data_IF_454611028411
#
_entry.id   IF_454611028411
#
_cell.length_a   1.000
_cell.length_b   1.000
_cell.length_c   1.000
_cell.angle_alpha   90.00
_cell.angle_beta   90.00
_cell.angle_gamma   90.00
#
_symmetry.space_group_name_H-M   'P 1'
#
loop_
_entity.id
_entity.type
_entity.pdbx_description
1 polymer ?
#
# COMPACT_ATOMS: atom_id res chain seq x y z
N UNK A 1 40.30 -6.15 -1.72
CA UNK A 1 39.86 -5.30 -2.39
C UNK A 1 38.45 -5.79 -2.36
N UNK A 2 37.54 -4.90 -2.47
CA UNK A 2 36.35 -4.66 -2.27
C UNK A 2 35.36 -4.69 -3.43
N UNK A 3 35.11 -5.60 -3.70
CA UNK A 3 34.14 -5.66 -4.89
C UNK A 3 32.92 -4.97 -5.19
N UNK A 4 32.71 -3.71 -5.46
CA UNK A 4 31.43 -2.90 -5.40
C UNK A 4 30.49 -3.24 -6.20
N UNK A 5 29.23 -3.49 -5.58
CA UNK A 5 28.49 -4.06 -6.43
C UNK A 5 27.71 -2.77 -7.41
N UNK A 6 27.40 -3.10 -8.66
CA UNK A 6 26.88 -2.33 -9.49
C UNK A 6 25.39 -1.65 -9.01
N UNK A 7 25.73 -0.41 -8.35
CA UNK A 7 24.36 0.19 -8.27
C UNK A 7 23.80 0.45 -9.69
N UNK A 8 22.51 -0.42 -9.55
CA UNK A 8 21.70 0.05 -11.03
C UNK A 8 21.40 1.74 -10.47
N UNK A 9 21.65 2.47 -11.68
CA UNK A 9 21.65 4.05 -11.55
C UNK A 9 19.82 4.05 -11.89
N UNK A 10 19.52 5.30 -11.29
CA UNK A 10 18.08 5.73 -11.73
C UNK A 10 18.21 6.94 -12.99
N UNK A 11 18.92 6.18 -13.71
CA UNK A 11 19.63 7.51 -14.87
C UNK A 11 19.41 6.17 -16.01
N UNK A 12 18.63 5.32 -16.58
CA UNK A 12 18.52 4.45 -17.27
C UNK A 12 17.17 4.58 -18.15
N UNK A 13 17.39 5.86 -19.14
CA UNK A 13 15.77 6.26 -19.63
C UNK A 13 14.79 4.75 -19.64
N UNK A 14 13.61 4.98 -19.84
CA UNK A 14 12.80 3.82 -20.00
C UNK A 14 12.83 3.31 -21.43
N UNK A 15 12.63 1.93 -21.73
CA UNK A 15 12.70 1.43 -23.09
C UNK A 15 11.86 1.62 -24.09
N UNK A 16 11.05 2.83 -23.80
CA UNK A 16 9.95 3.37 -24.52
C UNK A 16 10.66 4.15 -25.82
N UNK A 17 10.52 3.67 -26.83
CA UNK A 17 11.39 4.02 -28.16
C UNK A 17 10.51 4.76 -29.15
N UNK A 18 9.23 4.33 -29.20
CA UNK A 18 8.18 5.09 -30.01
C UNK A 18 7.72 5.56 -28.74
N UNK A 19 6.49 6.84 -29.12
CA UNK A 19 5.48 7.54 -28.47
C UNK A 19 4.15 6.90 -28.76
N UNK A 20 4.17 5.77 -28.05
CA UNK A 20 2.16 4.89 -28.55
C UNK A 20 1.66 6.27 -27.60
N UNK A 21 0.09 6.25 -28.08
CA UNK A 21 -0.96 6.95 -27.59
C UNK A 21 -1.11 6.50 -26.14
N UNK A 22 -0.81 5.32 -25.54
CA UNK A 22 -0.70 4.47 -24.10
C UNK A 22 0.41 3.78 -24.01
N UNK A 23 1.06 4.00 -23.09
CA UNK A 23 1.61 3.16 -21.82
C UNK A 23 1.43 2.30 -20.74
N UNK A 24 1.55 1.31 -20.20
CA UNK A 24 0.82 0.97 -19.34
C UNK A 24 2.28 0.44 -18.57
N UNK A 25 2.56 0.80 -17.36
CA UNK A 25 3.40 1.02 -16.60
C UNK A 25 2.81 -0.45 -15.10
N UNK A 26 3.81 -1.38 -15.36
CA UNK A 26 3.30 -2.50 -14.22
C UNK A 26 4.16 -2.89 -13.01
N UNK A 27 3.58 -2.69 -11.63
CA UNK A 27 4.80 -3.06 -10.64
C UNK A 27 3.78 -4.35 -10.23
N UNK A 28 4.94 -5.11 -9.81
CA UNK A 28 5.08 -6.72 -9.84
C UNK A 28 4.66 -7.04 -8.20
N UNK A 29 4.16 -8.49 -7.99
CA UNK A 29 4.53 -8.22 -6.80
C UNK A 29 5.83 -8.69 -5.91
N UNK A 30 5.72 -8.91 -4.34
CA UNK A 30 6.94 -9.99 -4.04
C UNK A 30 7.42 -11.10 -4.68
N UNK A 31 8.65 -11.19 -5.20
CA UNK A 31 9.40 -12.21 -5.71
C UNK A 31 9.44 -12.79 -6.98
N UNK A 32 8.49 -11.92 -7.44
CA UNK A 32 8.27 -11.38 -9.56
C UNK A 32 9.09 -10.45 -10.01
N UNK A 33 10.20 -9.74 -9.27
CA UNK A 33 11.13 -8.87 -10.32
C UNK A 33 12.47 -9.28 -9.72
N UNK A 34 13.24 -8.41 -10.08
CA UNK A 34 14.42 -7.91 -9.30
C UNK A 34 15.15 -6.36 -10.35
N UNK A 35 16.52 -6.25 -9.26
CA UNK A 35 16.96 -4.93 -9.87
C UNK A 35 17.46 -4.48 -11.10
N UNK A 36 17.92 -6.00 -12.16
CA UNK A 36 17.73 -6.26 -13.07
C UNK A 36 17.26 -6.91 -13.89
N UNK A 37 16.19 -7.30 -13.60
CA UNK A 37 14.33 -7.87 -14.64
C UNK A 37 14.79 -6.85 -15.98
N UNK A 38 14.27 -7.21 -17.01
CA UNK A 38 13.58 -7.43 -18.52
C UNK A 38 12.80 -6.15 -18.51
N UNK A 39 12.75 -4.73 -18.45
CA UNK A 39 11.48 -4.00 -18.00
C UNK A 39 10.64 -4.60 -19.17
N UNK A 40 10.71 -5.04 -20.39
CA UNK A 40 9.87 -5.99 -21.42
C UNK A 40 9.56 -7.08 -21.32
N UNK A 41 9.92 -7.43 -20.19
CA UNK A 41 9.84 -9.27 -20.11
C UNK A 41 8.29 -9.33 -19.28
N UNK A 42 7.25 -10.29 -19.96
CA UNK A 42 6.05 -10.43 -19.88
C UNK A 42 6.06 -11.81 -18.64
N UNK A 43 6.23 -11.35 -17.57
CA UNK A 43 6.25 -12.42 -16.40
C UNK A 43 5.30 -12.63 -14.74
N UNK A 44 4.97 -13.19 -14.26
CA UNK A 44 4.84 -13.33 -13.02
C UNK A 44 2.94 -12.82 -13.25
N UNK A 45 2.48 -11.96 -11.94
CA UNK A 45 0.86 -11.54 -12.33
C UNK A 45 1.26 -10.95 -13.30
N UNK A 46 1.14 -9.49 -13.51
CA UNK A 46 1.34 -8.31 -14.59
C UNK A 46 1.47 -8.94 -15.92
N UNK A 47 2.07 -10.17 -15.99
CA UNK A 47 2.60 -11.00 -17.43
C UNK A 47 1.25 -11.12 -18.12
N UNK A 48 0.11 -12.03 -16.71
CA UNK A 48 -0.98 -12.13 -16.92
C UNK A 48 -2.28 -11.02 -17.41
N UNK A 49 -1.65 -9.77 -17.72
CA UNK A 49 -2.62 -8.46 -18.24
C UNK A 49 -1.87 -8.01 -19.47
N UNK A 50 -0.22 -8.36 -19.16
CA UNK A 50 0.09 -7.78 -20.37
C UNK A 50 0.17 -8.93 -21.62
N UNK A 51 0.53 -10.14 -21.47
CA UNK A 51 -0.09 -10.84 -22.55
C UNK A 51 -1.18 -11.16 -23.34
N UNK A 52 -2.37 -10.74 -22.29
CA UNK A 52 -3.60 -10.90 -23.29
C UNK A 52 -3.66 -9.29 -23.86
N UNK A 53 -3.55 -7.82 -23.35
CA UNK A 53 -3.79 -6.73 -23.78
C UNK A 53 -2.48 -6.54 -24.83
N UNK A 54 -1.70 -6.78 -24.99
CA UNK A 54 -0.70 -7.01 -26.05
C UNK A 54 -1.36 -7.54 -27.58
N UNK A 55 -1.86 -8.50 -26.89
CA UNK A 55 -2.97 -9.79 -28.00
C UNK A 55 -4.25 -8.87 -28.77
N UNK A 56 -4.83 -7.92 -27.55
CA UNK A 56 -6.00 -6.98 -28.50
C UNK A 56 -5.46 -6.03 -29.52
N UNK A 57 -4.57 -5.59 -28.40
CA UNK A 57 -3.96 -4.09 -28.78
C UNK A 57 -2.13 -4.14 -28.96
N UNK A 58 -1.62 -4.55 -29.52
CA UNK A 58 -0.11 -4.20 -30.36
C UNK A 58 0.52 -3.00 -30.21
N UNK A 59 -0.24 -1.68 -30.22
CA UNK A 59 0.00 -0.49 -30.52
C UNK A 59 0.42 -0.08 -28.72
N UNK A 60 0.02 -0.74 -27.89
CA UNK A 60 0.38 -0.21 -26.59
C UNK A 60 1.73 -0.72 -26.20
N UNK A 61 2.50 0.57 -25.80
CA UNK A 61 3.78 0.32 -24.84
C UNK A 61 3.51 -0.24 -23.63
N UNK A 62 4.03 -1.57 -22.78
CA UNK A 62 4.34 -1.50 -22.01
C UNK A 62 5.72 -1.47 -21.19
N UNK A 63 5.94 -1.10 -19.59
CA UNK A 63 6.88 -1.21 -19.06
C UNK A 63 6.59 -1.75 -17.66
N UNK A 64 7.31 -3.27 -17.36
CA UNK A 64 7.46 -4.03 -16.15
C UNK A 64 8.45 -2.96 -14.84
N UNK A 65 8.62 -2.45 -13.67
CA UNK A 65 8.98 -1.95 -12.99
C UNK A 65 10.19 -2.36 -12.48
N UNK A 66 11.83 -2.59 -12.84
CA UNK A 66 12.68 -3.59 -12.21
C UNK A 66 12.93 -2.67 -10.65
N UNK A 67 12.57 -3.73 -9.72
CA UNK A 67 12.82 -3.91 -8.70
C UNK A 67 13.16 -4.72 -7.61
N UNK A 68 13.36 -4.22 -6.64
CA UNK A 68 14.08 -5.32 -5.10
C UNK A 68 13.19 -6.78 -5.18
N UNK A 69 11.66 -6.43 -5.37
CA UNK A 69 10.62 -7.36 -5.12
C UNK A 69 10.52 -8.32 -3.57
N UNK A 70 11.57 -7.80 -2.72
CA UNK A 70 11.81 -8.19 -1.54
C UNK A 70 10.69 -8.43 -0.42
N UNK A 71 10.71 -9.05 0.58
CA UNK A 71 10.04 -8.92 1.56
C UNK A 71 10.95 -9.81 2.70
N UNK A 72 12.21 -8.71 2.94
CA UNK A 72 13.77 -9.29 4.10
C UNK A 72 14.17 -10.58 3.74
N UNK A 73 13.81 -11.76 2.78
CA UNK A 73 14.07 -12.95 2.38
C UNK A 73 12.97 -13.90 3.18
N UNK A 74 12.21 -13.95 3.33
CA UNK A 74 11.09 -14.66 4.17
C UNK A 74 11.50 -15.61 3.12
N UNK A 75 11.18 -16.89 3.65
CA UNK A 75 10.99 -18.10 3.08
C UNK A 75 10.03 -18.24 1.59
N UNK A 76 9.89 -18.41 0.80
CA UNK A 76 9.24 -18.51 -0.60
C UNK A 76 8.83 -17.39 -1.04
N UNK A 77 9.37 -15.84 -0.90
CA UNK A 77 9.16 -14.54 -0.91
C UNK A 77 10.28 -14.23 -2.40
N UNK A 78 11.04 -15.01 -2.71
CA UNK A 78 11.84 -15.00 -3.95
C UNK A 78 13.14 -14.69 -3.61
N UNK A 79 14.39 -14.30 -4.53
CA UNK A 79 15.79 -14.34 -3.66
C UNK A 79 16.35 -12.74 -3.31
N UNK A 80 15.35 -12.25 -2.61
CA UNK A 80 15.98 -10.57 -2.28
C UNK A 80 15.49 -10.42 -0.79
N UNK A 81 16.40 -10.18 0.28
CA UNK A 81 16.71 -9.95 1.30
C UNK A 81 16.22 -8.82 1.79
N UNK A 82 16.07 -7.88 0.59
CA UNK A 82 15.56 -6.53 0.85
C UNK A 82 14.22 -6.25 1.97
N UNK A 83 14.24 -5.86 3.28
CA UNK A 83 12.67 -5.50 3.37
C UNK A 83 11.82 -4.92 2.60
N UNK A 84 10.67 -5.39 3.32
CA UNK A 84 9.06 -4.98 2.16
C UNK A 84 9.31 -3.61 2.16
N UNK A 85 9.43 -2.37 3.33
CA UNK A 85 9.09 -1.18 3.10
C UNK A 85 10.09 -0.54 2.44
N UNK A 86 11.11 -0.74 2.80
CA UNK A 86 12.13 -0.42 1.96
C UNK A 86 12.52 -1.18 0.03
N UNK A 87 11.46 -2.30 -0.26
CA UNK A 87 11.53 -2.64 -1.13
C UNK A 87 10.29 -1.63 -2.12
N UNK A 88 9.39 -1.65 -1.43
CA UNK A 88 7.91 -0.67 -1.74
C UNK A 88 8.45 0.47 -2.41
N UNK A 89 9.04 1.23 -1.04
CA UNK A 89 9.47 2.45 -1.43
C UNK A 89 11.04 2.40 -2.73
N UNK A 90 11.93 1.44 -3.08
CA UNK A 90 12.36 1.64 -4.19
C UNK A 90 11.50 1.38 -5.17
N UNK A 91 10.34 0.38 -5.41
CA UNK A 91 9.46 0.52 -6.64
C UNK A 91 8.46 1.86 -7.00
N UNK A 92 8.31 2.67 -5.78
CA UNK A 92 7.33 3.54 -6.04
C UNK A 92 8.37 4.97 -6.91
N UNK A 93 9.36 4.89 -6.32
CA UNK A 93 10.64 5.70 -6.21
C UNK A 93 11.08 5.94 -8.40
N UNK A 94 11.13 4.09 -8.43
CA UNK A 94 11.41 3.93 -9.68
C UNK A 94 10.22 4.40 -10.88
N UNK A 95 9.07 3.90 -10.24
CA UNK A 95 7.60 4.03 -10.96
C UNK A 95 7.25 5.84 -11.30
N UNK A 96 7.89 6.18 -9.95
CA UNK A 96 7.39 7.81 -10.44
C UNK A 96 8.69 8.31 -11.53
N UNK A 97 9.65 7.83 -11.51
CA UNK A 97 11.18 8.20 -12.23
C UNK A 97 10.92 7.84 -13.67
N UNK A 98 10.28 6.58 -13.63
CA UNK A 98 9.85 5.67 -15.64
C UNK A 98 8.49 6.73 -15.95
N UNK A 99 7.60 6.94 -15.15
CA UNK A 99 6.80 7.61 -15.38
C UNK A 99 6.93 9.19 -16.21
N UNK A 100 7.77 10.03 -15.28
CA UNK A 100 8.35 10.83 -15.76
C UNK A 100 8.88 11.26 -16.76
N UNK A 101 9.68 10.40 -16.60
CA UNK A 101 10.89 10.23 -18.32
C UNK A 101 9.74 10.09 -19.48
N UNK A 102 9.05 8.90 -19.17
CA UNK A 102 7.92 8.81 -20.45
C UNK A 102 7.18 10.02 -20.68
N UNK A 103 6.11 11.00 -19.69
CA UNK A 103 5.75 12.19 -20.40
C UNK A 103 6.59 12.97 -20.58
N UNK A 104 7.67 13.26 -19.93
CA UNK A 104 8.39 14.13 -20.68
C UNK A 104 8.60 14.23 -22.29
N UNK A 105 9.41 12.85 -22.48
CA UNK A 105 9.75 12.24 -23.76
C UNK A 105 8.75 12.61 -24.79
N UNK A 106 7.85 12.06 -24.25
CA UNK A 106 6.34 11.61 -25.20
C UNK A 106 5.11 12.66 -24.63
N UNK A 107 5.21 13.71 -25.32
CA UNK A 107 4.15 14.85 -24.33
C UNK A 107 2.69 14.28 -25.01
N UNK A 108 2.23 13.35 -26.11
CA UNK A 108 1.24 13.13 -26.49
C UNK A 108 0.78 11.66 -25.61
N UNK A 109 1.58 10.95 -25.10
CA UNK A 109 1.55 9.71 -24.12
C UNK A 109 0.72 9.91 -22.89
N UNK A 110 -0.31 8.95 -22.86
CA UNK A 110 -1.13 8.50 -21.68
C UNK A 110 -0.59 7.37 -20.58
N UNK A 111 -0.54 7.35 -20.07
CA UNK A 111 -0.05 6.38 -18.85
C UNK A 111 -1.30 5.42 -18.31
N UNK A 112 -0.91 4.09 -18.53
CA UNK A 112 -2.30 3.59 -17.35
C UNK A 112 -1.50 3.14 -16.58
N UNK A 113 -1.72 2.32 -15.11
CA UNK A 113 -0.82 2.07 -13.90
C UNK A 113 -1.69 0.48 -13.36
N UNK A 114 -0.56 -0.15 -13.16
CA UNK A 114 -1.24 -1.51 -12.74
C UNK A 114 -0.15 -2.58 -11.81
N UNK A 115 -0.51 -2.45 -10.60
CA UNK A 115 -0.04 -3.36 -9.58
C UNK A 115 -0.55 -4.54 -9.16
N UNK A 116 0.62 -5.43 -8.37
CA UNK A 116 -0.26 -6.84 -7.71
C UNK A 116 0.54 -6.51 -6.41
N UNK A 117 -0.15 -7.49 -5.23
CA UNK A 117 0.39 -7.64 -4.16
C UNK A 117 1.03 -6.10 -3.70
N UNK A 118 2.74 -6.36 -3.09
CA UNK A 118 3.37 -5.58 -2.76
C UNK A 118 3.34 -4.07 -4.14
N UNK A 119 2.99 -4.20 -5.44
CA UNK A 119 3.38 -3.49 -6.29
C UNK A 119 1.54 -2.80 -6.66
N UNK A 120 0.90 -3.58 -5.76
CA UNK A 120 -0.45 -3.25 -5.84
C UNK A 120 -0.83 -1.95 -4.79
N UNK A 121 -0.22 -1.82 -3.70
CA UNK A 121 -0.15 -0.68 -2.80
C UNK A 121 0.92 0.58 -3.16
N UNK A 122 1.99 -0.15 -3.79
CA UNK A 122 3.10 0.66 -4.36
C UNK A 122 1.90 1.44 -5.70
N UNK A 123 1.53 1.09 -6.51
CA UNK A 123 0.44 1.81 -7.52
C UNK A 123 -0.27 2.65 -6.86
N UNK A 124 -1.13 2.02 -5.57
CA UNK A 124 -1.87 3.09 -4.78
C UNK A 124 -1.73 4.12 -4.28
N UNK A 125 -0.42 4.34 -3.75
CA UNK A 125 0.25 5.14 -3.03
C UNK A 125 0.68 6.14 -4.11
N UNK A 126 1.45 6.13 -5.36
CA UNK A 126 1.60 6.51 -6.31
C UNK A 126 0.61 7.65 -7.27
N UNK A 127 -0.63 6.75 -6.98
CA UNK A 127 -1.93 7.51 -7.89
C UNK A 127 -2.59 8.34 -7.03
N UNK A 128 -2.59 7.98 -5.80
CA UNK A 128 -2.80 8.81 -4.31
C UNK A 128 -1.95 10.35 -4.88
N UNK A 129 -0.26 10.06 -4.16
CA UNK A 129 0.40 11.01 -4.92
C UNK A 129 0.11 12.12 -6.19
N UNK A 130 0.10 11.34 -7.52
CA UNK A 130 -0.09 11.96 -8.69
C UNK A 130 -1.78 12.79 -8.36
N UNK A 131 -2.50 11.81 -7.77
CA UNK A 131 -4.24 12.76 -7.94
C UNK A 131 -4.25 13.76 -6.83
N UNK A 132 -3.29 13.63 -5.76
CA UNK A 132 -3.23 14.94 -4.88
C UNK A 132 -2.10 16.49 -5.74
N UNK A 133 -1.82 15.97 -6.72
CA UNK A 133 -0.32 16.84 -7.76
C UNK A 133 0.87 16.91 -6.77
N UNK A 134 1.41 16.15 -5.91
CA UNK A 134 2.23 15.64 -5.25
C UNK A 134 3.31 14.64 -6.44
N UNK A 135 3.52 14.78 -7.21
CA UNK A 135 3.86 14.10 -8.39
C UNK A 135 4.62 14.87 -9.92
N UNK A 136 5.22 14.52 -10.16
CA UNK A 136 5.97 15.20 -11.67
C UNK A 136 4.63 15.14 -12.89
N UNK A 137 3.91 13.66 -12.37
CA UNK A 137 3.15 13.78 -13.41
C UNK A 137 1.99 13.77 -13.48
N UNK A 138 1.51 14.72 -13.85
CA UNK A 138 -0.02 15.46 -13.69
C UNK A 138 -0.98 13.99 -13.80
N UNK A 139 -2.28 14.14 -13.01
CA UNK A 139 -3.20 13.65 -13.27
C UNK A 139 -4.21 13.05 -14.46
N UNK A 140 -3.84 14.35 -15.45
CA UNK A 140 -4.59 14.25 -16.65
C UNK A 140 -3.56 13.29 -17.92
N UNK A 141 -2.62 13.18 -16.98
CA UNK A 141 -1.20 11.97 -17.61
C UNK A 141 -1.94 10.71 -17.40
N UNK A 142 -2.87 10.18 -16.61
CA UNK A 142 -2.92 8.96 -16.69
C UNK A 142 -4.27 8.67 -16.83
N UNK A 143 -4.42 7.67 -17.82
CA UNK A 143 -6.05 7.13 -18.21
C UNK A 143 -6.58 6.16 -17.65
N UNK A 144 -5.59 5.51 -16.89
CA UNK A 144 -6.78 4.71 -14.70
C UNK A 144 -5.64 3.65 -14.87
N UNK A 145 -6.03 3.24 -13.80
CA UNK A 145 -5.25 2.23 -12.54
C UNK A 145 -5.95 1.65 -11.95
N UNK A 146 -5.41 0.25 -12.41
CA UNK A 146 -5.93 -1.00 -11.81
C UNK A 146 -5.13 -1.54 -10.73
N UNK A 147 -5.65 -1.69 -9.73
CA UNK A 147 -5.10 -2.23 -8.27
C UNK A 147 -4.81 -3.01 -7.76
N UNK A 148 -4.20 -4.38 -7.75
CA UNK A 148 -4.81 -5.76 -7.47
C UNK A 148 -3.88 -6.34 -6.63
N UNK A 149 -4.40 -6.78 -5.37
CA UNK A 149 -4.18 -7.26 -4.06
C UNK A 149 -3.62 -6.02 -3.45
N UNK A 150 -4.21 -4.80 -3.34
CA UNK A 150 -3.80 -3.37 -2.54
C UNK A 150 -3.43 -3.87 -1.04
N UNK A 151 -2.68 -4.12 -0.42
CA UNK A 151 -2.50 -3.81 0.62
C UNK A 151 -2.73 -2.59 1.45
N UNK A 152 -2.83 -1.52 0.67
CA UNK A 152 -3.23 -0.38 1.49
C UNK A 152 -4.37 0.02 1.43
N UNK A 153 -5.64 -0.96 1.03
CA UNK A 153 -6.88 -0.51 0.60
C UNK A 153 -7.50 -0.33 1.76
N UNK A 154 -8.44 0.96 1.21
CA UNK A 154 -9.10 1.61 2.45
C UNK A 154 -10.30 0.30 2.86
N UNK A 155 -10.98 0.62 4.01
CA UNK A 155 -12.04 -0.09 4.42
C UNK A 155 -13.56 0.34 3.17
N UNK A 156 -14.60 -0.54 2.52
CA UNK A 156 -15.25 -0.20 1.69
C UNK A 156 -15.68 -1.16 0.71
N UNK A 157 -16.74 -1.29 -0.05
CA UNK A 157 -16.73 -2.24 -1.34
C UNK A 157 -16.90 -1.72 -2.24
N UNK A 158 -16.28 -0.79 -2.43
CA UNK A 158 -16.29 -0.07 -3.85
C UNK A 158 -15.57 -0.34 -4.31
N UNK A 159 -15.81 -0.77 -5.99
CA UNK A 159 -14.44 -0.84 -6.90
C UNK A 159 -13.70 0.31 -7.45
N UNK A 160 -14.85 1.29 -7.70
CA UNK A 160 -13.88 2.47 -8.01
C UNK A 160 -14.30 3.29 -6.73
N UNK A 161 -13.17 3.74 -6.02
CA UNK A 161 -12.68 4.16 -4.65
C UNK A 161 -13.49 6.25 -4.14
N UNK A 162 -14.30 6.14 -4.03
CA UNK A 162 -14.81 7.51 -4.05
C UNK A 162 -15.67 7.81 -4.96
N UNK A 163 -16.38 6.77 -5.87
CA UNK A 163 -17.76 6.82 -6.28
C UNK A 163 -18.48 5.61 -6.18
N UNK A 164 -19.27 5.78 -4.82
CA UNK A 164 -20.55 4.72 -4.57
C UNK A 164 -21.48 4.37 -5.50
N UNK A 165 -20.91 2.76 -5.94
CA UNK A 165 -22.14 2.47 -6.40
C UNK A 165 -22.31 2.35 -7.98
N UNK A 166 -20.56 2.95 -8.52
CA UNK A 166 -19.91 3.30 -9.61
C UNK A 166 -19.31 1.91 -9.89
N UNK A 167 -19.24 1.18 -11.31
CA UNK A 167 -18.97 -0.44 -11.22
C UNK A 167 -17.99 -0.44 -12.84
N UNK A 168 -18.39 1.15 -12.94
CA UNK A 168 -17.43 1.56 -14.21
C UNK A 168 -16.10 2.70 -14.24
N UNK A 169 -15.22 2.40 -14.93
CA UNK A 169 -14.14 3.38 -15.02
C UNK A 169 -14.83 4.67 -15.67
N UNK A 170 -14.64 5.91 -15.21
CA UNK A 170 -14.21 7.02 -16.27
C UNK A 170 -13.74 7.14 -17.25
N UNK A 171 -13.92 7.86 -18.35
CA UNK A 171 -12.79 7.81 -19.46
C UNK A 171 -11.75 8.35 -19.22
N UNK A 172 -10.47 7.88 -20.20
CA UNK A 172 -9.40 8.69 -20.04
C UNK A 172 -9.43 10.57 -20.38
N UNK A 173 -8.59 11.11 -19.99
CA UNK A 173 -8.67 12.32 -19.97
C UNK A 173 -8.74 12.99 -21.51
N UNK A 174 -9.16 13.38 -22.35
CA UNK A 174 -9.37 14.23 -23.36
C UNK A 174 -9.71 12.92 -24.66
N UNK A 175 -10.11 11.60 -24.08
CA UNK A 175 -10.45 10.85 -25.46
C UNK A 175 -12.05 11.53 -25.81
N UNK A 176 -12.07 11.33 -27.16
CA UNK A 176 -13.30 11.28 -27.71
C UNK A 176 -14.52 10.45 -27.95
N UNK A 177 -14.48 9.01 -27.96
CA UNK A 177 -14.83 7.80 -27.02
C UNK A 177 -14.81 7.21 -26.05
N UNK A 178 -15.19 6.25 -25.17
CA UNK A 178 -15.81 5.56 -23.91
C UNK A 178 -16.10 4.55 -24.11
N UNK A 179 -15.33 3.50 -24.84
CA UNK A 179 -15.21 2.15 -24.79
C UNK A 179 -14.77 1.94 -23.42
N UNK A 180 -13.40 2.10 -23.00
CA UNK A 180 -13.20 1.80 -21.70
C UNK A 180 -13.90 1.76 -20.12
N UNK A 181 -15.11 2.67 -20.32
CA UNK A 181 -16.09 2.76 -19.63
C UNK A 181 -17.41 2.16 -19.93
N UNK A 182 -17.37 1.17 -20.59
CA UNK A 182 -18.02 0.29 -20.78
C UNK A 182 -18.06 -1.07 -20.11
N UNK A 183 -16.11 -1.25 -19.74
CA UNK A 183 -16.41 -2.07 -18.78
C UNK A 183 -16.56 -2.00 -17.28
N UNK A 184 -17.51 -3.19 -16.92
CA UNK A 184 -18.00 -3.14 -15.71
C UNK A 184 -17.34 -4.16 -15.00
N UNK A 185 -16.74 -3.75 -13.78
CA UNK A 185 -16.08 -4.34 -12.37
C UNK A 185 -16.94 -5.14 -11.35
N UNK A 186 -16.86 -5.89 -11.08
CA UNK A 186 -17.38 -6.70 -9.68
C UNK A 186 -16.97 -6.16 -9.04
N UNK A 187 -18.45 -5.65 -7.22
CA UNK A 187 -18.07 -5.31 -5.86
C UNK A 187 -16.59 -5.78 -5.62
N UNK A 188 -15.61 -5.24 -4.33
CA UNK A 188 -14.47 -6.06 -3.49
C UNK A 188 -15.32 -5.99 -2.27
N UNK A 189 -14.57 -7.14 -1.67
CA UNK A 189 -15.01 -7.12 -0.07
C UNK A 189 -14.91 -6.19 0.62
N UNK A 190 -16.15 -5.64 1.63
CA UNK A 190 -16.03 -4.59 2.59
C UNK A 190 -14.73 -4.33 3.60
N UNK A 191 -14.10 -5.39 3.84
CA UNK A 191 -13.15 -5.16 4.45
C UNK A 191 -11.11 -4.65 4.08
N UNK A 192 -10.76 -3.82 4.18
CA UNK A 192 -9.97 -2.82 4.22
C UNK A 192 -8.16 -3.68 3.42
N UNK A 193 -7.37 -3.45 3.42
CA UNK A 193 -5.91 -4.01 3.43
C UNK A 193 -5.26 -4.28 4.40
N UNK A 194 -4.54 -4.67 4.94
CA UNK A 194 -3.69 -5.42 6.37
C UNK A 194 -2.80 -3.92 6.59
N UNK A 195 -2.39 -2.97 5.70
CA UNK A 195 -2.33 -1.51 6.51
C UNK A 195 -3.46 -0.37 5.62
N UNK A 196 -4.50 -0.34 5.70
CA UNK A 196 -5.22 0.44 5.30
C UNK A 196 -5.18 1.92 4.99
N UNK A 197 -5.03 2.51 3.86
CA UNK A 197 -5.40 4.09 3.61
C UNK A 197 -6.60 4.53 3.72
N UNK A 198 -6.67 5.45 4.47
CA UNK A 198 -8.20 6.28 4.23
C UNK A 198 -8.00 7.51 3.27
N UNK A 199 -7.14 7.91 2.79
CA UNK A 199 -6.03 8.66 1.61
C UNK A 199 -7.22 8.82 0.51
N UNK A 200 -7.83 9.53 -0.39
CA UNK A 200 -8.68 9.97 -1.55
C UNK A 200 -7.37 9.79 -2.90
N UNK A 201 -7.91 9.41 -3.47
CA UNK A 201 -7.23 9.55 -4.62
C UNK A 201 -7.71 10.85 -5.63
N UNK A 202 -7.95 11.57 -5.60
CA UNK A 202 -8.00 13.18 -5.84
C UNK A 202 -8.63 13.26 -7.13
N UNK A 203 -7.55 13.66 -7.87
CA UNK A 203 -7.83 14.04 -9.36
C UNK A 203 -7.98 12.80 -9.94
N UNK A 204 -7.09 11.95 -9.39
CA UNK A 204 -7.67 10.50 -10.13
C UNK A 204 -9.23 9.70 -9.63
N UNK A 205 -9.67 10.13 -9.10
CA UNK A 205 -11.23 9.85 -8.22
C UNK A 205 -11.96 9.13 -9.79
N UNK A 206 -12.33 7.91 -9.47
CA UNK A 206 -13.02 7.46 -11.11
C UNK A 206 -12.58 6.82 -12.17
N UNK A 207 -11.24 7.04 -12.45
CA UNK A 207 -10.22 6.08 -12.58
C UNK A 207 -9.42 5.03 -12.27
N UNK A 208 -9.55 5.40 -11.17
CA UNK A 208 -8.85 4.07 -9.74
C UNK A 208 -9.38 2.94 -9.97
N UNK A 209 -9.49 1.64 -10.02
CA UNK A 209 -10.20 0.35 -9.87
C UNK A 209 -9.54 -0.54 -8.97
N UNK A 210 -10.21 -0.85 -7.69
CA UNK A 210 -9.36 -2.00 -6.49
C UNK A 210 -9.85 -3.27 -7.29
N UNK A 211 -9.38 -4.28 -7.39
CA UNK A 211 -9.76 -5.86 -7.44
C UNK A 211 -8.99 -6.62 -6.35
N UNK A 212 -10.28 -7.12 -5.68
CA UNK A 212 -9.52 -7.86 -4.30
C UNK A 212 -10.57 -9.13 -4.53
N UNK A 213 -9.81 -10.51 -4.24
CA UNK A 213 -10.69 -11.75 -4.06
C UNK A 213 -10.61 -11.97 -2.42
N UNK A 214 -11.92 -11.97 -2.18
CA UNK A 214 -12.39 -12.50 -0.95
C UNK A 214 -11.58 -13.86 -0.31
N UNK A 215 -10.87 -13.54 1.36
CA UNK A 215 -9.56 -13.84 2.08
C UNK A 215 -8.25 -13.92 1.38
N UNK A 216 -8.19 -12.76 0.44
CA UNK A 216 -7.02 -12.30 0.11
C UNK A 216 -6.27 -11.30 1.36
N UNK A 217 -5.67 -11.98 2.29
CA UNK A 217 -5.21 -10.94 3.38
C UNK A 217 -4.50 -9.65 3.52
N UNK A 218 -4.07 -9.67 2.00
CA UNK A 218 -3.07 -8.14 1.40
C UNK A 218 -4.39 -7.24 1.42
N UNK A 219 -5.48 -7.20 0.35
CA UNK A 219 -6.68 -6.44 0.40
C UNK A 219 -7.78 -6.41 1.03
N UNK A 220 -7.90 -7.70 1.68
CA UNK A 220 -9.25 -7.72 2.39
C UNK A 220 -9.02 -8.69 3.59
N UNK A 221 -8.02 -7.70 4.61
CA UNK A 221 -7.81 -7.97 5.92
C UNK A 221 -9.06 -7.91 6.99
N UNK A 222 -9.01 -8.95 8.16
CA UNK A 222 -9.91 -8.47 8.97
C UNK A 222 -10.22 -7.33 9.28
N UNK A 223 -11.49 -6.63 9.55
CA UNK A 223 -11.63 -5.20 10.12
C UNK A 223 -11.18 -5.02 12.01
N UNK A 224 -11.12 -5.79 12.53
CA UNK A 224 -10.88 -5.95 14.00
C UNK A 224 -9.59 -7.17 14.08
N UNK A 225 -8.99 -6.89 13.48
CA UNK A 225 -7.41 -7.38 14.10
C UNK A 225 -5.90 -6.47 13.98
N UNK A 226 -6.47 -5.14 14.91
CA UNK A 226 -5.32 -4.13 14.89
C UNK A 226 -3.69 -5.40 15.14
N UNK A 227 -3.80 -6.18 16.19
CA UNK A 227 -2.50 -7.38 16.60
C UNK A 227 -1.90 -7.54 15.32
N UNK A 228 -2.95 -8.33 14.43
CA UNK A 228 -2.43 -8.78 12.86
C UNK A 228 -1.62 -7.93 12.31
N UNK A 229 -2.50 -6.46 12.31
CA UNK A 229 -2.08 -5.62 11.33
C UNK A 229 -0.41 -4.93 11.97
N UNK A 230 0.16 -5.06 13.64
CA UNK A 230 0.89 -4.72 13.97
C UNK A 230 2.19 -5.49 13.71
N UNK A 231 1.53 -6.70 13.46
CA UNK A 231 2.45 -7.90 13.00
C UNK A 231 3.05 -7.98 12.03
N UNK A 232 2.05 -7.55 10.81
CA UNK A 232 2.25 -7.34 9.36
C UNK A 232 3.36 -5.99 9.13
N UNK A 233 3.49 -4.98 10.02
CA UNK A 233 4.47 -4.02 9.90
C UNK A 233 5.64 -4.06 10.17
N UNK A 234 6.20 -5.10 11.53
CA UNK A 234 6.87 -5.25 12.10
C UNK A 234 7.53 -5.84 11.34
N UNK A 235 6.87 -7.68 10.07
CA UNK A 235 7.60 -8.23 9.79
C UNK A 235 7.86 -7.13 7.95
N UNK A 236 7.37 -6.39 7.52
CA UNK A 236 7.76 -5.84 6.71
C UNK A 236 8.69 -4.85 6.58
N UNK A 237 9.01 -4.46 8.29
CA UNK A 237 10.19 -3.59 8.09
C UNK A 237 11.33 -4.51 8.41
N UNK A 238 11.37 -6.39 8.65
CA UNK A 238 12.16 -6.72 9.23
C UNK A 238 13.13 -7.64 8.17
N UNK A 239 14.41 -7.91 8.29
CA UNK A 239 14.89 -9.17 7.80
C UNK A 239 14.85 -10.32 8.33
N UNK A 240 14.32 -10.78 6.79
CA UNK A 240 13.68 -12.31 7.42
C UNK A 240 14.83 -13.64 6.79
N UNK A 241 15.73 -13.20 6.43
CA UNK A 241 16.73 -13.79 5.72
C UNK A 241 16.96 -15.49 5.97
N UNK A 242 16.97 -15.28 7.76
CA UNK A 242 17.85 -16.41 8.29
C UNK A 242 17.11 -16.42 9.60
N UNK A 243 16.99 -17.11 10.63
CA UNK A 243 16.44 -17.80 11.98
C UNK A 243 17.07 -16.81 12.62
N UNK A 244 18.44 -16.04 13.14
CA UNK A 244 19.17 -16.02 13.97
C UNK A 244 18.31 -14.35 13.18
N UNK A 245 18.74 -14.16 12.18
CA UNK A 245 18.62 -12.21 11.81
C UNK A 245 17.26 -12.02 12.11
N UNK A 246 16.43 -12.88 11.54
CA UNK A 246 15.04 -12.50 11.95
C UNK A 246 14.53 -12.36 13.30
N UNK A 247 14.90 -13.38 14.17
CA UNK A 247 14.86 -13.01 15.43
C UNK A 247 15.20 -11.71 16.24
N UNK A 248 16.66 -11.64 15.44
CA UNK A 248 17.10 -10.72 15.86
C UNK A 248 16.53 -8.74 15.49
N UNK A 249 16.37 -8.87 14.00
CA UNK A 249 15.63 -7.71 13.51
C UNK A 249 13.71 -7.75 13.62
N UNK A 250 13.14 -8.46 13.88
CA UNK A 250 11.73 -9.05 14.35
C UNK A 250 11.71 -7.61 15.91
N UNK A 251 13.00 -8.65 16.74
CA UNK A 251 12.74 -8.08 17.70
C UNK A 251 13.11 -6.27 18.02
N UNK A 252 14.01 -5.94 17.11
CA UNK A 252 14.79 -4.60 17.24
C UNK A 252 12.88 -3.68 16.45
N UNK A 253 12.86 -4.32 15.58
CA UNK A 253 11.78 -3.65 14.58
C UNK A 253 10.38 -3.32 15.58
N UNK A 254 10.28 -4.64 16.67
CA UNK A 254 8.70 -4.70 17.38
C UNK A 254 9.02 -3.43 18.70
N UNK A 255 10.46 -3.78 19.15
CA UNK A 255 11.02 -2.73 19.98
C UNK A 255 10.73 -0.71 20.28
N UNK A 256 11.04 -1.10 18.50
CA UNK A 256 10.84 0.18 18.22
C UNK A 256 9.24 0.81 18.00
N UNK A 257 8.86 -0.14 17.47
CA UNK A 257 6.98 0.00 17.06
C UNK A 257 6.59 0.44 18.99
N UNK A 258 7.11 -0.41 19.68
CA UNK A 258 6.14 -0.30 21.44
C UNK A 258 7.58 1.29 21.59
N UNK A 259 8.38 1.64 21.24
CA UNK A 259 9.05 3.54 21.77
C UNK A 259 8.24 4.36 20.77
N UNK A 260 7.74 4.14 19.66
CA UNK A 260 7.09 5.07 18.76
C UNK A 260 5.77 4.73 19.27
N UNK A 261 5.14 3.75 19.54
CA UNK A 261 3.56 3.41 20.19
C UNK A 261 3.93 4.05 21.60
N UNK A 262 4.96 4.37 22.26
CA UNK A 262 5.18 4.38 23.88
C UNK A 262 4.94 6.68 23.88
N UNK A 263 5.75 6.97 22.90
CA UNK A 263 6.11 8.58 22.47
C UNK A 263 4.58 8.91 22.11
N UNK A 264 4.00 8.34 21.28
CA UNK A 264 2.71 8.63 20.49
C UNK A 264 1.48 8.96 21.83
N UNK A 265 1.30 7.81 22.80
CA UNK A 265 0.58 8.07 23.60
C UNK A 265 0.52 8.94 24.64
N UNK A 266 2.36 9.22 24.99
CA UNK A 266 2.54 10.66 25.80
C UNK A 266 2.22 11.95 25.29
N UNK A 267 2.65 12.25 24.06
CA UNK A 267 2.13 13.02 22.74
C UNK A 267 0.60 13.55 22.65
N UNK A 268 -0.05 12.42 22.69
CA UNK A 268 -1.73 12.72 22.03
C UNK A 268 -2.57 11.92 23.20
N UNK A 269 -2.33 11.53 24.11
CA UNK A 269 -3.48 10.86 24.68
C UNK A 269 -2.89 11.56 26.44
N UNK A 270 -2.20 11.56 26.79
CA UNK A 270 -1.53 12.15 28.44
C UNK A 270 -1.77 13.56 28.62
N UNK A 271 -2.54 14.22 28.93
CA UNK A 271 -2.54 15.87 29.40
C UNK A 271 -2.69 15.96 30.44
N UNK A 272 -2.14 16.55 31.18
CA UNK A 272 -1.15 17.54 32.10
C UNK A 272 -1.97 19.07 32.20
N UNK A 273 -3.32 18.86 32.75
CA UNK A 273 -4.12 20.37 32.97
C UNK A 273 -4.26 20.37 34.23
N UNK A 274 -3.79 21.81 34.84
CA UNK A 274 -4.49 22.33 36.41
C UNK A 274 -3.31 20.92 37.00
N UNK A 275 -2.32 20.22 37.10
CA UNK A 275 -1.76 19.72 37.97
C UNK A 275 -2.58 18.25 37.82
N UNK A 276 -3.03 17.62 36.80
CA UNK A 276 -4.06 16.51 37.12
C UNK A 276 -3.91 15.90 35.45
N UNK A 277 -3.55 14.49 35.67
CA UNK A 277 -3.28 13.93 34.62
C UNK A 277 -4.44 12.92 34.42
N UNK A 278 -5.14 13.16 32.97
CA UNK A 278 -5.92 12.63 32.30
C UNK A 278 -5.41 11.75 31.04
N UNK A 279 -5.67 10.34 30.96
CA UNK A 279 -5.52 9.46 30.09
C UNK A 279 -6.90 9.11 29.19
N UNK A 280 -6.74 10.20 28.13
CA UNK A 280 -7.92 9.88 27.02
C UNK A 280 -7.82 9.67 25.85
N UNK A 281 -7.46 8.52 26.19
CA UNK A 281 -6.92 7.67 24.32
C UNK A 281 -7.79 8.21 23.19
N UNK A 282 -7.45 8.66 22.13
CA UNK A 282 -7.92 8.96 20.83
C UNK A 282 -8.46 7.77 19.78
N UNK A 283 -7.82 6.69 20.35
CA UNK A 283 -7.45 5.40 19.85
C UNK A 283 -7.06 4.34 20.63
N UNK A 284 -7.53 2.89 20.42
CA UNK A 284 -6.64 1.93 21.13
C UNK A 284 -5.21 1.66 20.83
N UNK A 285 -4.98 1.16 22.38
CA UNK A 285 -3.12 1.19 21.77
C UNK A 285 -2.58 0.31 20.39
N UNK A 286 -3.67 -0.92 20.35
CA UNK A 286 -3.43 -2.07 19.86
C UNK A 286 -3.65 -1.29 17.93
N UNK A 287 -4.70 -0.46 18.12
CA UNK A 287 -4.27 0.76 17.12
C UNK A 287 -2.82 1.56 16.71
N UNK A 288 -2.68 1.94 17.70
CA UNK A 288 -1.04 2.80 17.83
C UNK A 288 -0.06 1.94 17.34
N UNK A 289 -0.31 0.60 18.00
CA UNK A 289 1.02 -0.20 17.37
C UNK A 289 0.99 -0.38 16.25
N UNK A 290 -0.29 -0.82 15.88
CA UNK A 290 -0.76 -1.29 14.05
C UNK A 290 -0.03 0.23 13.48
N UNK A 291 -0.23 1.24 14.22
CA UNK A 291 0.41 2.70 13.01
C UNK A 291 1.32 2.82 13.20
N UNK A 292 2.14 2.64 14.71
CA UNK A 292 3.70 2.62 14.47
C UNK A 292 4.43 1.41 14.19
N UNK A 293 3.59 0.47 13.43
CA UNK A 293 4.24 -0.83 12.61
C UNK A 293 3.93 -0.54 10.93
N UNK A 294 3.29 0.16 10.83
CA UNK A 294 2.94 0.57 9.49
C UNK A 294 3.88 1.21 8.52
N UNK A 295 4.36 0.19 7.60
CA UNK A 295 6.08 0.85 6.85
C UNK A 295 6.12 1.58 5.99
N UNK A 296 4.94 2.70 6.30
CA UNK A 296 5.20 4.01 5.59
C UNK A 296 5.40 4.96 6.89
N UNK A 297 4.95 4.31 8.01
CA UNK A 297 5.83 5.49 8.76
C UNK A 297 7.55 5.41 9.02
N UNK A 298 7.97 6.97 9.33
CA UNK A 298 8.43 7.48 9.30
C UNK A 298 9.22 7.56 10.82
N UNK A 299 10.21 6.68 11.43
CA UNK A 299 10.83 6.90 12.79
C UNK A 299 10.47 7.99 12.94
N UNK A 300 10.26 8.27 14.63
CA UNK A 300 10.04 9.63 15.30
C UNK A 300 11.33 10.43 15.57
N UNK A 301 11.38 11.48 15.10
CA UNK A 301 12.25 12.31 15.26
C UNK A 301 13.16 12.65 16.51
N UNK A 302 14.13 13.24 17.12
CA UNK A 302 14.57 13.46 18.17
C UNK A 302 14.09 14.46 18.77
N UNK A 303 13.29 15.27 18.74
CA UNK A 303 12.50 16.42 19.01
C UNK A 303 11.28 15.88 19.89
N UNK A 304 10.58 14.69 19.25
CA UNK A 304 9.59 13.80 19.59
C UNK A 304 9.81 13.58 20.29
N UNK A 305 10.75 12.49 20.21
CA UNK A 305 11.31 11.33 21.85
C UNK A 305 11.38 12.20 22.67
N UNK A 306 12.57 13.96 22.43
CA UNK A 306 12.49 14.76 24.12
C UNK A 306 11.19 14.89 24.43
N UNK A 307 9.97 15.48 23.78
CA UNK A 307 9.00 16.26 23.81
C UNK A 307 8.20 14.90 24.91
N UNK A 308 7.97 13.92 24.22
CA UNK A 308 7.66 12.30 24.85
C UNK A 308 7.90 12.43 26.35
N UNK A 309 9.65 12.09 26.33
CA UNK A 309 10.27 12.04 27.86
C UNK A 309 10.28 13.35 28.79
N UNK A 310 9.69 14.49 28.51
CA UNK A 310 9.21 16.16 28.98
C UNK A 310 7.81 15.41 29.58
N UNK A 311 7.00 14.91 28.48
CA UNK A 311 5.54 14.52 28.87
C UNK A 311 5.38 13.74 30.10
N UNK A 312 5.79 12.36 30.17
CA UNK A 312 6.67 11.44 30.97
C UNK A 312 7.24 12.25 32.53
N UNK A 313 7.56 12.98 32.29
CA UNK A 313 8.23 13.60 33.54
C UNK A 313 7.21 14.42 34.20
N UNK A 314 6.22 15.16 33.69
CA UNK A 314 5.11 15.66 33.86
C UNK A 314 4.12 15.20 34.31
N UNK A 315 3.44 14.06 33.63
CA UNK A 315 2.98 13.03 34.09
C UNK A 315 3.06 12.89 35.38
N UNK A 316 4.52 12.25 35.69
CA UNK A 316 5.20 11.41 36.94
C UNK A 316 4.59 12.53 38.62
N UNK A 317 5.41 13.57 38.16
CA UNK A 317 5.29 14.88 38.69
C UNK A 317 3.80 15.14 39.42
N UNK A 318 2.64 15.29 38.51
CA UNK A 318 1.33 14.95 38.93
C UNK A 318 0.62 14.40 39.51
N UNK A 319 0.97 12.80 39.30
CA UNK A 319 0.60 11.52 39.95
C UNK A 319 1.02 11.54 41.48
N UNK A 320 2.55 12.03 41.57
CA UNK A 320 3.14 12.55 42.80
C UNK A 320 2.66 13.52 43.88
N UNK A 321 2.23 14.22 42.89
CA UNK A 321 1.26 15.16 43.22
C UNK A 321 -0.28 15.33 44.40
N UNK A 322 -0.81 14.48 43.82
CA UNK A 322 -2.05 14.14 44.23
C UNK A 322 -2.55 12.47 43.67
N UNK A 323 -1.60 11.34 44.14
CA UNK A 323 -1.72 10.02 43.93
C UNK A 323 -3.27 9.65 44.79
N UNK A 324 -4.25 10.26 45.31
CA UNK A 324 -5.32 9.68 45.74
C UNK A 324 -6.19 9.84 45.02
N UNK A 325 -6.17 11.17 44.33
CA UNK A 325 -6.88 11.80 43.32
C UNK A 325 -6.49 11.32 41.46
N UNK A 326 -5.35 10.69 41.24
CA UNK A 326 -5.17 10.59 40.13
C UNK A 326 -5.00 9.35 39.77
N UNK A 327 -4.55 8.22 41.17
CA UNK A 327 -5.12 6.67 40.90
C UNK A 327 -5.88 6.27 40.53
N UNK A 328 -7.04 6.22 41.17
CA UNK A 328 -8.69 5.96 40.46
C UNK A 328 -9.05 6.05 38.97
N UNK A 329 -8.62 7.35 38.77
CA UNK A 329 -9.48 8.20 37.34
C UNK A 329 -8.63 7.34 36.55
N UNK A 330 -7.11 7.05 36.91
CA UNK A 330 -6.25 6.92 35.66
C UNK A 330 -6.42 5.26 35.40
N UNK A 331 -7.04 4.64 36.65
CA UNK A 331 -7.45 3.04 36.74
C UNK A 331 -8.83 2.98 35.88
N UNK A 332 -10.02 4.25 36.41
CA UNK A 332 -11.17 3.84 35.16
C UNK A 332 -10.63 4.09 33.51
N UNK A 333 -9.96 5.15 33.37
CA UNK A 333 -9.87 5.47 31.96
C UNK A 333 -9.01 4.28 31.26
N UNK A 334 -8.12 3.68 32.24
CA UNK A 334 -7.20 1.86 31.46
C UNK A 334 -8.38 1.32 31.32
N UNK A 335 -9.07 0.91 32.51
CA UNK A 335 -10.28 -0.03 32.03
C UNK A 335 -11.33 0.40 30.92
N UNK A 336 -11.30 1.12 30.28
CA UNK A 336 -12.16 2.01 28.92
C UNK A 336 -11.21 1.18 27.89
N UNK A 337 -10.02 1.53 27.99
CA UNK A 337 -9.08 1.45 26.96
C UNK A 337 -8.88 -0.28 26.98
N UNK A 338 -9.17 -0.75 27.50
CA UNK A 338 -9.02 -2.49 27.72
C UNK A 338 -9.80 -2.92 26.60
N UNK A 339 -11.36 -2.34 26.91
CA UNK A 339 -12.42 -2.86 26.27
C UNK A 339 -12.13 -2.25 24.61
N UNK A 340 -11.95 -1.52 24.98
CA UNK A 340 -11.83 -0.52 23.13
C UNK A 340 -10.32 -1.48 22.41
N UNK A 341 -9.31 -1.85 23.39
CA UNK A 341 -8.37 -2.51 22.68
C UNK A 341 -8.98 -4.22 22.55
N UNK A 342 -9.91 -5.14 23.25
CA UNK A 342 -10.93 -6.01 22.81
C UNK A 342 -11.82 -5.87 21.75
N UNK A 343 -12.18 -5.00 21.66
CA UNK A 343 -13.30 -4.35 20.47
C UNK A 343 -12.53 -4.22 19.22
N UNK A 344 -11.23 -3.63 19.48
CA UNK A 344 -10.20 -4.01 18.13
C UNK A 344 -10.00 -4.97 17.73
N UNK A 345 -9.86 -6.21 18.50
CA UNK A 345 -9.49 -7.32 17.99
C UNK A 345 -10.16 -8.60 17.78
N UNK A 346 -11.69 -8.67 18.02
CA UNK A 346 -12.69 -9.24 17.98
C UNK A 346 -12.81 -9.90 17.06
N UNK A 347 -12.36 -9.90 15.31
CA UNK A 347 -12.18 -10.55 14.31
C UNK A 347 -10.79 -11.90 14.99
N UNK A 348 -10.27 -11.62 15.60
CA UNK A 348 -8.83 -12.49 15.96
C UNK A 348 -9.79 -13.63 16.58
N UNK A 349 -10.51 -13.43 17.33
CA UNK A 349 -10.97 -14.36 18.42
C UNK A 349 -12.55 -15.27 17.77
N UNK A 350 -12.92 -14.98 16.54
CA UNK A 350 -14.34 -15.43 15.89
C UNK A 350 -13.74 -16.83 14.73
N UNK A 351 -14.07 -17.48 15.14
CA UNK A 351 -14.02 -19.03 14.42
C UNK A 351 -14.27 -19.06 12.70
N UNK A 352 -15.26 -18.20 13.15
CA UNK A 352 -15.77 -18.13 11.30
C UNK A 352 -14.79 -16.82 10.70
N UNK A 353 -14.55 -15.92 10.86
CA UNK A 353 -13.26 -15.20 10.59
C UNK A 353 -11.81 -15.81 10.44
N UNK A 354 -11.97 -16.73 10.98
CA UNK A 354 -10.36 -17.24 10.88
C UNK A 354 -10.48 -18.41 9.41
N UNK A 355 -11.73 -19.01 9.50
CA UNK A 355 -12.03 -20.10 8.55
C UNK A 355 -12.05 -19.30 7.56
N UNK A 356 -12.94 -18.32 6.81
CA UNK A 356 -12.39 -17.55 5.62
C UNK A 356 -10.97 -17.20 5.13
N UNK A 357 -9.93 -17.16 5.95
CA UNK A 357 -8.54 -16.83 5.87
C UNK A 357 -7.50 -18.69 6.00
N UNK A 358 -8.58 -19.64 5.91
CA UNK A 358 -7.84 -20.70 5.53
C UNK A 358 -7.18 -20.68 4.04
N UNK A 359 -7.48 -20.05 3.57
CA UNK A 359 -6.77 -20.36 1.88
C UNK A 359 -6.60 -19.15 1.44
N UNK A 360 -5.88 -18.43 2.24
CA UNK A 360 -4.68 -16.91 2.25
C UNK A 360 -4.26 -17.31 0.22
N UNK A 361 -2.89 -17.76 -0.01
CA UNK A 361 -2.38 -18.01 -0.57
C UNK A 361 -2.74 -18.20 -1.61
N UNK A 362 -3.77 -19.29 -1.99
CA UNK A 362 -4.98 -19.51 -3.34
C UNK A 362 -6.06 -18.53 -3.27
N UNK A 363 -6.17 -17.77 -2.51
CA UNK A 363 -7.20 -16.52 -3.00
C UNK A 363 -5.56 -15.11 -3.55
N UNK A 364 -4.95 -14.86 -2.61
CA UNK A 364 -3.82 -13.88 -2.92
C UNK A 364 -2.97 -14.11 -4.53
N UNK A 365 -3.38 -15.16 -4.97
CA UNK A 365 -2.91 -16.02 -5.99
C UNK A 365 -3.29 -16.05 -7.57
N UNK A 366 -4.88 -15.89 -7.33
CA UNK A 366 -6.28 -16.18 -7.91
C UNK A 366 -6.41 -15.59 -9.17
N UNK A 367 -6.13 -14.32 -9.10
CA UNK A 367 -6.31 -12.84 -10.20
C UNK A 367 -6.07 -13.55 -11.78
N UNK A 368 -5.04 -14.13 -11.91
CA UNK A 368 -5.14 -14.51 -13.39
C UNK A 368 -6.47 -15.98 -13.10
N UNK A 369 -6.63 -16.69 -12.98
CA UNK A 369 -7.41 -18.27 -12.72
C UNK A 369 -8.93 -17.74 -12.62
N UNK A 370 -9.25 -16.43 -11.89
CA UNK A 370 -10.63 -16.02 -11.61
C UNK A 370 -11.13 -14.78 -13.30
N UNK A 371 -9.76 -14.38 -13.71
CA UNK A 371 -10.25 -13.52 -14.69
C UNK A 371 -10.47 -12.04 -14.49
N UNK A 372 -9.66 -11.85 -13.51
CA UNK A 372 -9.48 -10.04 -12.89
C UNK A 372 -8.05 -9.73 -14.02
N UNK A 373 -7.21 -10.49 -14.66
CA UNK A 373 -6.00 -9.87 -15.43
C UNK A 373 -6.33 -9.87 -16.49
N UNK A 374 -7.15 -10.62 -17.45
CA UNK A 374 -8.13 -10.50 -18.44
C UNK A 374 -8.59 -9.42 -18.64
N UNK A 375 -9.83 -9.02 -17.13
CA UNK A 375 -10.65 -7.82 -17.28
C UNK A 375 -9.57 -6.47 -17.70
N UNK A 376 -8.70 -6.78 -16.64
CA UNK A 376 -7.61 -5.38 -16.81
C UNK A 376 -7.08 -4.98 -17.95
N UNK A 377 -6.71 -6.25 -18.83
CA UNK A 377 -6.40 -5.87 -19.82
C UNK A 377 -7.51 -5.45 -20.84
N UNK A 378 -8.11 -5.86 -20.95
CA UNK A 378 -9.57 -6.00 -21.75
C UNK A 378 -10.04 -3.76 -21.74
N UNK A 379 -10.10 -3.75 -20.50
CA UNK A 379 -10.01 -2.36 -19.83
C UNK A 379 -9.10 -1.51 -20.44
N UNK A 380 -7.70 -1.81 -20.69
CA UNK A 380 -6.53 -1.30 -21.52
C UNK A 380 -6.44 -0.71 -22.39
N UNK A 381 -6.77 -2.27 -22.93
CA UNK A 381 -6.79 -2.49 -25.57
C UNK A 381 -8.25 -0.93 -25.22
N UNK A 382 -8.80 -1.28 -24.51
CA UNK A 382 -10.48 -0.66 -24.83
C UNK A 382 -10.00 0.98 -24.22
N UNK A 383 -9.65 1.54 -23.58
CA UNK A 383 -8.50 2.75 -23.26
C UNK A 383 -7.95 3.41 -24.41
N UNK A 384 -6.64 2.44 -24.75
CA UNK A 384 -5.67 2.58 -25.83
C UNK A 384 -6.73 2.98 -27.35
N UNK A 385 -7.62 2.34 -27.18
CA UNK A 385 -8.67 2.72 -28.52
C UNK A 385 -9.60 4.12 -28.28
N UNK A 386 -9.69 4.35 -27.17
CA UNK A 386 -10.32 5.76 -26.81
C UNK A 386 -9.33 7.37 -26.94
N UNK A 387 -8.01 6.88 -26.97
CA UNK A 387 -7.21 7.53 -27.01
C UNK A 387 -6.61 7.76 -28.80
N UNK A 388 -6.74 6.55 -29.10
CA UNK A 388 -6.31 6.46 -30.78
C UNK A 388 -7.56 7.39 -31.41
N UNK A 389 -8.50 7.93 -30.93
CA UNK A 389 -9.73 8.37 -31.80
C UNK A 389 -9.52 10.06 -31.66
N UNK A 390 -9.24 10.40 -30.82
CA UNK A 390 -8.82 11.67 -30.45
C UNK A 390 -7.81 12.48 -31.39
N UNK A 391 -9.08 13.18 -32.30
CA UNK A 391 -8.73 14.21 -33.33
C UNK A 391 -8.77 13.78 -34.83
N UNK A 392 -9.59 11.93 -34.86
CA UNK A 392 -10.77 11.61 -36.46
C UNK A 392 -11.79 12.35 -36.22
#
# INVERSE_FOLDING_TARGET
MAIASPQATADTPAPVTACPDLVVLGVQGTGESSPTADPLAITGMIGHVFGPLLARDPSVGHVTIPYAAGFGGAPGTGPSNLPFATSATEAGERLDATASDIVVRCPGTRLALVGFSQGGGVVSEEARRIGAGNSSVSADRVGGVAIISDWTRPNGGEQIPGRPGQVSPDPPPGADSHESSSVAFDPVPSSGGIAPDAGGFGALTGRVAEFCTAGDLSCDAPAHAEVLRAAGGVAARANLSDPLTAAQSLTSVAASAVSETAAAVVLDDVHVVNGQVSYSPSQPISTRLADAADPRQAPPTPAQQQAASEGISQAAAAIVADPLGQIPRLAGHIGAAINDNLAANADLANPATIARYAGVVGSHTSYAANGVTRQVADWFADMSRDLQEQGR
#
